data_IF_299698996948
#
_entry.id   IF_299698996948
#
_cell.length_a   1.000
_cell.length_b   1.000
_cell.length_c   1.000
_cell.angle_alpha   90.00
_cell.angle_beta   90.00
_cell.angle_gamma   90.00
#
_symmetry.space_group_name_H-M   'P 1'
#
loop_
_entity.id
_entity.type
_entity.pdbx_description
1 polymer ?
#
# COMPACT_ATOMS: atom_id res chain seq x y z
N UNK A 1 6.87 -10.00 -9.92
CA UNK A 1 5.70 -9.14 -10.23
C UNK A 1 5.26 -9.13 -8.53
N UNK A 2 4.84 -7.95 -7.89
CA UNK A 2 4.24 -7.81 -6.56
C UNK A 2 2.77 -8.48 -6.67
N UNK A 3 2.17 -9.71 -6.13
CA UNK A 3 0.66 -10.48 -5.94
C UNK A 3 0.46 -9.70 -4.77
N UNK A 4 0.94 -9.42 -3.88
CA UNK A 4 0.05 -9.32 -2.44
C UNK A 4 1.08 -8.28 -1.94
N UNK A 5 0.51 -7.17 -1.09
CA UNK A 5 1.16 -6.18 -0.21
C UNK A 5 0.70 -5.79 1.07
N UNK A 6 1.71 -6.47 2.11
CA UNK A 6 0.93 -6.25 3.63
C UNK A 6 2.15 -5.36 4.11
N UNK A 7 0.95 -4.71 5.23
CA UNK A 7 1.65 -3.24 5.61
C UNK A 7 1.10 -3.23 7.22
N UNK A 8 2.10 -3.34 7.92
CA UNK A 8 2.03 -3.59 9.58
C UNK A 8 2.62 -1.96 10.38
N UNK A 9 1.85 -2.18 11.17
CA UNK A 9 2.01 -0.68 11.99
C UNK A 9 3.26 0.88 11.20
N UNK A 10 2.64 0.63 10.26
CA UNK A 10 2.89 1.86 9.11
C UNK A 10 1.57 2.82 9.02
N UNK A 11 2.73 4.24 9.15
CA UNK A 11 1.67 5.29 8.80
C UNK A 11 -0.03 5.44 9.08
N UNK A 12 -0.69 4.84 10.41
CA UNK A 12 -1.52 4.97 10.38
C UNK A 12 -2.16 3.68 9.88
N UNK A 13 -1.46 2.83 9.30
CA UNK A 13 -2.37 1.01 9.16
C UNK A 13 -1.49 0.73 10.57
N UNK A 14 -2.50 -0.05 10.99
CA UNK A 14 -1.77 -1.26 12.07
C UNK A 14 -1.60 -2.49 11.56
N UNK A 15 -2.48 -2.63 10.71
CA UNK A 15 -2.46 -4.22 10.18
C UNK A 15 -3.69 -3.95 8.52
N UNK A 16 -2.59 -3.79 7.40
CA UNK A 16 -3.35 -3.63 6.35
C UNK A 16 -3.01 -4.79 5.05
N UNK A 17 -3.73 -5.11 4.31
CA UNK A 17 -3.31 -5.64 3.17
C UNK A 17 -3.79 -6.13 1.75
N UNK A 18 -3.47 -5.94 0.93
CA UNK A 18 -3.70 -5.74 -0.35
C UNK A 18 -3.14 -7.35 -1.29
N UNK A 19 -4.52 -8.18 -1.57
CA UNK A 19 -4.43 -9.18 -2.15
C UNK A 19 -4.63 -8.88 -3.73
N UNK A 20 -4.35 -9.77 -4.62
CA UNK A 20 -4.25 -10.33 -5.89
C UNK A 20 -4.19 -8.83 -6.51
N UNK A 21 -2.90 -8.23 -6.18
CA UNK A 21 -2.75 -7.02 -7.17
C UNK A 21 -2.39 -7.20 -9.05
N UNK A 22 -3.22 -6.63 -9.31
CA UNK A 22 -2.96 -6.74 -10.62
C UNK A 22 -1.78 -5.95 -11.54
N UNK A 23 -1.64 -6.06 -12.41
CA UNK A 23 -1.15 -4.64 -13.49
C UNK A 23 -0.98 -3.39 -13.22
N UNK A 24 -2.57 -3.11 -13.50
CA UNK A 24 -2.87 -2.00 -12.86
C UNK A 24 -3.36 -1.97 -11.44
N UNK A 25 -3.43 -1.31 -10.25
CA UNK A 25 -4.55 -1.20 -9.41
C UNK A 25 -5.24 0.39 -9.29
N UNK A 26 -6.21 0.29 -9.35
CA UNK A 26 -6.72 2.09 -8.57
C UNK A 26 -7.34 1.89 -7.46
N UNK A 27 -6.18 2.67 -6.46
CA UNK A 27 -6.47 2.84 -5.07
C UNK A 27 -7.31 4.28 -5.15
N UNK A 28 -8.45 4.60 -4.66
CA UNK A 28 -9.78 5.46 -4.19
C UNK A 28 -10.25 5.81 -3.15
N UNK A 29 -10.32 6.89 -3.00
CA UNK A 29 -10.81 7.59 -1.39
C UNK A 29 -10.67 8.27 -1.09
N UNK A 30 -11.51 9.70 -0.27
CA UNK A 30 -11.11 11.12 0.55
C UNK A 30 -9.46 11.33 0.65
N UNK A 31 -9.05 12.48 0.21
CA UNK A 31 -8.04 12.85 0.72
C UNK A 31 -7.24 12.57 2.02
N UNK A 32 -6.69 11.99 2.84
CA UNK A 32 -5.85 11.64 4.09
C UNK A 32 -5.99 10.08 4.21
N UNK A 33 -6.92 9.55 3.13
CA UNK A 33 -7.63 7.97 3.80
C UNK A 33 -6.01 7.17 3.58
N UNK A 34 -5.30 7.38 3.59
CA UNK A 34 -4.23 6.09 3.88
C UNK A 34 -3.57 6.05 2.29
N UNK A 35 -3.87 6.53 0.95
CA UNK A 35 -3.16 6.23 0.14
C UNK A 35 -2.02 6.31 -0.43
N UNK A 36 -1.73 7.58 0.13
CA UNK A 36 -0.35 8.26 0.03
C UNK A 36 0.65 7.05 0.71
N UNK A 37 0.30 6.97 2.22
CA UNK A 37 0.71 5.71 2.87
C UNK A 37 1.31 4.59 2.33
N UNK A 38 0.43 4.04 1.54
CA UNK A 38 0.12 2.92 0.68
C UNK A 38 1.67 2.80 -0.44
N UNK A 39 1.27 3.96 -1.21
CA UNK A 39 2.59 3.94 -2.15
C UNK A 39 3.99 4.62 -1.15
N UNK A 40 4.11 5.10 -0.51
CA UNK A 40 5.47 5.09 0.52
C UNK A 40 5.85 3.62 1.27
N UNK A 41 4.53 2.62 1.40
CA UNK A 41 5.07 1.59 1.84
C UNK A 41 5.58 0.88 0.43
N UNK A 42 5.20 0.89 -0.59
CA UNK A 42 6.03 -0.06 -1.49
C UNK A 42 7.33 0.40 -2.40
N UNK A 43 7.17 1.97 -1.87
CA UNK A 43 8.86 2.83 -2.24
C UNK A 43 9.82 2.13 -1.48
N UNK A 44 9.37 1.93 -0.21
CA UNK A 44 10.28 1.63 0.77
C UNK A 44 10.60 0.23 0.36
N UNK A 45 10.10 -0.72 -0.20
CA UNK A 45 10.70 -1.93 -0.72
C UNK A 45 11.59 -1.86 -1.89
N UNK A 46 11.28 -0.93 -2.56
CA UNK A 46 11.96 -0.70 -4.24
C UNK A 46 13.14 0.08 -4.06
N UNK A 47 13.24 0.65 -2.78
CA UNK A 47 14.41 1.53 -2.34
C UNK A 47 14.74 1.57 -0.75
N UNK A 48 15.29 0.16 -0.35
CA UNK A 48 15.94 0.17 0.69
C UNK A 48 16.85 1.28 1.20
#
# INVERSE_FOLDING_TARGET
>A
MLNTLKIENFRGFKSFELQQLGRVNLLVGVNNSGKTSILEAIQLLCSP
#
